data_IF_342791961589
#
_entry.id   IF_342791961589
#
_cell.length_a   1.000
_cell.length_b   1.000
_cell.length_c   1.000
_cell.angle_alpha   90.00
_cell.angle_beta   90.00
_cell.angle_gamma   90.00
#
_symmetry.space_group_name_H-M   'P 1'
#
loop_
_entity.id
_entity.type
_entity.pdbx_description
1 polymer ?
#
# COMPACT_ATOMS: atom_id res chain seq x y z
N UNK A 1 9.76 -13.18 8.64
CA UNK A 1 8.30 -13.69 7.75
C UNK A 1 8.97 -13.30 6.26
N UNK A 2 7.48 -13.56 5.86
CA UNK A 2 7.53 -14.04 3.99
C UNK A 2 7.61 -12.83 3.29
N UNK A 3 8.41 -12.64 2.16
CA UNK A 3 8.10 -11.37 1.19
C UNK A 3 7.92 -12.33 -0.01
N UNK A 4 6.40 -11.67 -0.31
CA UNK A 4 5.81 -12.28 -1.76
C UNK A 4 6.41 -11.00 -2.86
N UNK A 5 6.87 -11.87 -3.92
CA UNK A 5 7.50 -10.96 -5.35
C UNK A 5 7.87 -11.61 -6.20
N UNK A 6 8.26 -11.27 -7.24
CA UNK A 6 8.44 -11.45 -8.83
C UNK A 6 9.22 -10.49 -9.64
N UNK A 7 10.09 -11.08 -10.12
CA UNK A 7 11.21 -10.12 -11.05
C UNK A 7 10.57 -9.39 -11.93
N UNK A 8 9.16 -10.64 -12.64
CA UNK A 8 8.21 -8.90 -13.82
C UNK A 8 7.92 -7.67 -13.03
N UNK A 9 8.49 -7.30 -12.12
CA UNK A 9 7.86 -6.24 -11.79
C UNK A 9 8.75 -5.31 -11.82
N UNK A 10 10.08 -5.52 -12.62
CA UNK A 10 10.62 -4.76 -12.95
C UNK A 10 11.04 -4.87 -14.45
N UNK A 11 10.24 -5.14 -15.21
CA UNK A 11 10.12 -5.75 -16.86
C UNK A 11 9.06 -4.64 -17.26
N UNK A 12 8.59 -3.08 -16.53
CA UNK A 12 8.10 -2.30 -17.24
C UNK A 12 8.46 -1.03 -16.64
N UNK A 13 8.61 0.48 -17.13
CA UNK A 13 8.76 1.36 -16.73
C UNK A 13 9.31 2.46 -17.78
N UNK A 14 9.33 3.67 -17.59
CA UNK A 14 9.65 5.20 -18.54
C UNK A 14 10.66 6.07 -18.12
N UNK A 15 11.79 6.47 -18.40
CA UNK A 15 12.49 6.49 -17.96
C UNK A 15 12.39 8.06 -17.60
N UNK A 16 12.47 8.64 -16.27
CA UNK A 16 11.81 9.84 -15.46
C UNK A 16 10.68 9.27 -14.34
N UNK A 17 9.94 8.62 -14.63
CA UNK A 17 8.75 8.06 -13.92
C UNK A 17 8.85 7.68 -12.77
N UNK A 18 8.61 8.01 -11.81
CA UNK A 18 8.85 7.97 -10.62
C UNK A 18 8.63 6.61 -9.65
N UNK A 19 7.57 5.89 -10.30
CA UNK A 19 7.25 4.47 -10.17
C UNK A 19 7.87 3.69 -11.52
N UNK A 20 9.07 3.70 -10.59
CA UNK A 20 10.35 2.90 -11.26
C UNK A 20 10.45 1.49 -11.03
N UNK A 21 11.42 0.89 -12.09
CA UNK A 21 11.55 -0.74 -11.95
C UNK A 21 13.20 -0.86 -10.42
N UNK A 22 13.43 0.36 -10.32
CA UNK A 22 15.08 0.74 -9.39
C UNK A 22 14.30 1.04 -8.03
N UNK A 23 13.20 1.36 -7.79
CA UNK A 23 12.51 0.95 -6.51
C UNK A 23 12.28 -0.28 -6.43
N UNK A 24 12.25 -1.21 -6.74
CA UNK A 24 12.26 -2.30 -6.55
C UNK A 24 13.23 -3.73 -6.69
N UNK A 25 14.30 -3.14 -7.46
CA UNK A 25 15.83 -3.77 -8.03
C UNK A 25 16.34 -3.14 -6.72
N UNK A 26 16.49 -2.47 -5.65
CA UNK A 26 16.95 -1.94 -4.83
C UNK A 26 16.34 -2.82 -3.68
N UNK A 27 15.42 -2.23 -3.28
CA UNK A 27 14.87 -3.04 -2.37
C UNK A 27 14.63 -3.95 -1.88
N UNK A 28 14.87 -4.78 -2.79
CA UNK A 28 14.88 -6.49 -3.27
C UNK A 28 16.60 -7.26 -3.15
N UNK A 29 17.47 -6.40 -3.59
CA UNK A 29 18.54 -6.37 -3.53
C UNK A 29 19.29 -6.40 -2.06
N UNK A 30 18.18 -5.36 -1.44
CA UNK A 30 18.78 -5.43 0.21
C UNK A 30 17.58 -6.04 1.09
N UNK A 31 16.61 -6.23 0.49
CA UNK A 31 15.79 -7.36 1.39
C UNK A 31 16.17 -8.49 1.23
N UNK A 32 16.81 -9.35 0.10
CA UNK A 32 17.46 -10.82 -0.04
C UNK A 32 18.80 -11.14 0.30
N UNK A 33 19.31 -10.08 1.53
CA UNK A 33 20.39 -10.37 2.19
C UNK A 33 19.96 -11.52 3.70
N UNK A 34 20.47 -12.79 3.46
CA UNK A 34 20.14 -13.78 4.45
C UNK A 34 20.42 -13.57 5.91
N UNK A 35 21.02 -12.17 6.03
CA UNK A 35 21.25 -11.69 7.75
C UNK A 35 20.14 -11.32 8.55
N UNK A 36 19.08 -10.62 6.99
CA UNK A 36 17.79 -10.43 7.48
C UNK A 36 16.21 -11.72 7.68
N UNK A 37 17.07 -12.56 7.19
CA UNK A 37 16.11 -13.93 7.28
C UNK A 37 14.42 -13.76 7.26
N UNK A 38 14.34 -13.19 5.65
CA UNK A 38 13.25 -13.33 4.89
C UNK A 38 13.34 -14.36 3.97
N UNK A 39 12.30 -15.29 3.84
CA UNK A 39 11.87 -16.03 3.24
C UNK A 39 11.64 -15.42 1.94
N UNK A 40 11.42 -15.09 0.76
CA UNK A 40 10.93 -14.83 -0.35
C UNK A 40 9.93 -16.37 -1.06
N UNK A 41 8.75 -15.36 -1.76
CA UNK A 41 7.80 -16.63 -2.15
C UNK A 41 7.36 -15.72 -3.76
N UNK A 42 7.40 -16.84 -4.60
CA UNK A 42 6.95 -16.32 -5.67
C UNK A 42 5.63 -15.86 -6.27
N UNK A 43 5.53 -14.58 -6.27
CA UNK A 43 4.07 -13.96 -7.03
C UNK A 43 3.34 -14.80 -7.79
N UNK A 44 2.08 -15.01 -8.14
CA UNK A 44 1.09 -15.28 -8.62
C UNK A 44 -0.11 -14.87 -9.55
N UNK A 45 0.02 -14.62 -10.42
CA UNK A 45 -1.31 -13.22 -10.70
C UNK A 45 -2.70 -13.94 -10.26
N UNK A 46 -3.02 -12.15 -9.99
CA UNK A 46 -4.90 -12.42 -9.36
C UNK A 46 -5.49 -13.45 -10.71
N UNK A 47 -6.62 -13.97 -10.55
CA UNK A 47 -7.72 -14.13 -10.71
C UNK A 47 -8.22 -12.97 -11.29
N UNK A 48 -9.29 -13.50 -13.02
CA UNK A 48 -9.84 -11.94 -12.90
C UNK A 48 -11.52 -11.87 -11.96
N UNK A 49 -11.42 -12.71 -11.50
CA UNK A 49 -12.78 -12.83 -10.81
C UNK A 49 -12.58 -12.65 -8.93
N UNK A 50 -11.19 -12.21 -8.44
CA UNK A 50 -10.24 -11.40 -7.91
C UNK A 50 -10.30 -10.51 -7.89
N UNK A 51 -10.22 -9.68 -9.29
CA UNK A 51 -9.66 -8.33 -9.34
C UNK A 51 -11.42 -7.88 -9.35
N UNK A 52 -12.23 -8.46 -10.09
CA UNK A 52 -14.04 -8.36 -10.02
C UNK A 52 -14.63 -8.19 -8.76
N UNK A 53 -14.07 -8.48 -7.61
CA UNK A 53 -14.57 -8.13 -6.11
C UNK A 53 -14.24 -6.34 -5.85
N UNK A 54 -13.83 -5.90 -6.50
CA UNK A 54 -13.39 -4.68 -6.02
C UNK A 54 -14.14 -3.91 -7.43
N UNK A 55 -13.37 -3.96 -8.76
CA UNK A 55 -13.45 -3.10 -9.58
C UNK A 55 -14.78 -3.83 -10.46
N UNK A 56 -15.28 -2.70 -11.50
CA UNK A 56 -16.12 -3.40 -12.32
C UNK A 56 -15.69 -3.84 -13.67
N UNK A 57 -16.56 -4.77 -13.99
CA UNK A 57 -16.21 -5.36 -15.74
C UNK A 57 -15.60 -4.23 -16.46
N UNK A 58 -15.91 -2.69 -16.64
CA UNK A 58 -15.67 -1.92 -17.36
C UNK A 58 -14.42 -1.72 -17.20
N UNK A 59 -14.24 -1.13 -15.79
CA UNK A 59 -12.73 -0.78 -15.58
C UNK A 59 -11.63 -1.79 -16.05
N UNK A 60 -11.85 -3.83 -15.66
CA UNK A 60 -11.13 -4.30 -16.01
C UNK A 60 -10.59 -4.07 -17.56
N UNK A 61 -11.48 -4.77 -18.04
CA UNK A 61 -11.71 -4.46 -19.56
C UNK A 61 -10.64 -3.42 -20.23
N UNK A 62 -11.17 -2.15 -19.31
CA UNK A 62 -10.72 -0.81 -19.64
C UNK A 62 -8.80 -0.99 -19.46
N UNK A 63 -8.78 -1.25 -18.35
CA UNK A 63 -7.10 -1.45 -18.12
C UNK A 63 -6.86 -2.83 -18.94
N UNK A 64 -7.68 -4.14 -19.50
CA UNK A 64 -7.13 -5.25 -20.41
C UNK A 64 -6.74 -4.35 -21.78
N UNK A 65 -7.38 -3.63 -22.33
CA UNK A 65 -7.15 -3.00 -23.46
C UNK A 65 -7.00 -1.50 -23.77
N UNK A 66 -6.22 -1.19 -22.67
CA UNK A 66 -5.65 0.28 -22.09
C UNK A 66 -6.43 1.66 -23.01
N UNK A 67 -7.96 1.45 -22.26
CA UNK A 67 -9.08 2.47 -22.46
C UNK A 67 -9.18 3.34 -21.25
N UNK A 68 -7.75 3.77 -20.86
CA UNK A 68 -8.44 4.42 -19.63
C UNK A 68 -7.22 5.44 -19.60
N UNK A 69 -6.96 6.73 -18.84
CA UNK A 69 -6.26 7.67 -18.95
C UNK A 69 -5.77 8.74 -17.48
N UNK A 70 -4.60 8.68 -17.61
CA UNK A 70 -4.50 9.22 -16.13
C UNK A 70 -2.87 9.90 -16.59
N UNK A 71 -2.68 11.44 -16.47
CA UNK A 71 -1.10 11.34 -16.67
C UNK A 71 -0.23 10.73 -16.36
N UNK A 72 -0.44 10.46 -14.80
CA UNK A 72 1.18 9.68 -14.06
C UNK A 72 1.00 8.17 -14.06
N UNK A 73 -0.25 7.60 -14.83
CA UNK A 73 -0.33 6.13 -14.98
C UNK A 73 -0.53 5.95 -16.31
N UNK A 74 1.13 5.32 -17.06
CA UNK A 74 1.28 5.32 -18.33
C UNK A 74 0.45 3.78 -18.57
N UNK A 75 0.15 3.80 -19.71
CA UNK A 75 -0.24 2.64 -20.78
C UNK A 75 1.02 1.89 -21.44
N UNK A 76 1.48 1.29 -20.16
CA UNK A 76 2.50 0.43 -20.70
C UNK A 76 2.10 -1.09 -21.35
N UNK A 77 2.96 -1.30 -21.74
CA UNK A 77 2.48 -3.27 -23.12
C UNK A 77 2.39 -3.67 -21.34
N UNK A 78 1.85 -4.35 -21.56
CA UNK A 78 1.24 -5.83 -20.69
C UNK A 78 1.01 -5.00 -19.11
N UNK A 79 0.68 -4.03 -18.87
CA UNK A 79 0.30 -3.53 -17.92
C UNK A 79 -0.81 -4.07 -16.64
N UNK A 80 -1.85 -4.69 -17.66
CA UNK A 80 -2.69 -5.79 -17.32
C UNK A 80 -2.29 -6.54 -16.47
N UNK A 81 -1.18 -7.73 -17.30
CA UNK A 81 -0.64 -8.75 -16.67
C UNK A 81 0.04 -8.22 -15.77
N UNK A 82 1.09 -7.20 -15.47
CA UNK A 82 1.75 -6.73 -14.59
C UNK A 82 0.86 -6.30 -13.22
N UNK A 83 -0.09 -6.00 -13.57
CA UNK A 83 -0.64 -5.34 -12.42
C UNK A 83 -1.88 -6.62 -11.27
N UNK A 84 -2.07 -7.50 -12.47
CA UNK A 84 -2.60 -8.82 -11.87
C UNK A 84 -1.73 -9.54 -11.28
N UNK A 85 -0.53 -9.39 -11.27
CA UNK A 85 0.89 -10.07 -10.62
C UNK A 85 0.96 -9.22 -9.02
N UNK A 86 1.16 -7.85 -8.88
CA UNK A 86 0.88 -7.52 -7.67
C UNK A 86 -0.19 -7.51 -7.31
N UNK A 87 -1.68 -7.60 -7.78
CA UNK A 87 -3.20 -7.74 -6.67
C UNK A 87 -2.87 -9.14 -6.23
N UNK A 88 -2.25 -9.97 -7.24
CA UNK A 88 -1.94 -11.69 -6.88
C UNK A 88 -1.03 -11.90 -5.40
N UNK A 89 -0.11 -10.95 -6.02
CA UNK A 89 0.97 -10.24 -4.58
C UNK A 89 0.62 -10.19 -3.25
N UNK A 90 -0.81 -9.63 -3.45
CA UNK A 90 -1.20 -8.80 -2.41
C UNK A 90 -2.27 -10.11 -1.56
N UNK A 91 -2.92 -10.98 -2.49
CA UNK A 91 -3.69 -11.60 -1.67
C UNK A 91 -2.73 -12.59 -1.18
N UNK A 92 -1.86 -13.22 -1.89
CA UNK A 92 -0.72 -14.31 -1.16
C UNK A 92 0.04 -13.93 0.13
N UNK A 93 0.62 -12.20 0.18
CA UNK A 93 0.64 -11.46 1.30
C UNK A 93 -0.47 -11.76 2.33
N UNK A 94 -1.86 -11.71 2.27
CA UNK A 94 -2.89 -11.63 3.05
C UNK A 94 -2.54 -13.04 3.47
N UNK A 95 -3.15 -14.09 2.89
CA UNK A 95 -3.04 -15.52 3.30
C UNK A 95 -1.58 -15.78 4.17
N UNK A 96 -0.61 -15.31 3.64
CA UNK A 96 0.72 -15.99 4.82
C UNK A 96 1.27 -14.72 6.00
N UNK A 97 0.35 -13.78 6.00
CA UNK A 97 0.36 -12.79 6.49
C UNK A 97 1.77 -12.03 6.67
N UNK A 98 1.97 -11.50 5.43
CA UNK A 98 3.67 -11.40 5.09
C UNK A 98 2.96 -10.07 4.56
N UNK A 99 4.36 -9.77 3.69
CA UNK A 99 4.60 -8.61 2.63
C UNK A 99 5.00 -8.83 1.31
N UNK A 100 3.79 -7.91 0.32
CA UNK A 100 3.90 -7.60 -0.91
C UNK A 100 4.82 -7.00 -1.47
N UNK A 101 5.98 -7.18 -2.03
CA UNK A 101 7.12 -6.25 -2.35
C UNK A 101 6.51 -6.38 -4.04
N UNK A 102 5.73 -5.86 -4.66
CA UNK A 102 5.08 -5.84 -6.13
C UNK A 102 5.00 -4.24 -6.23
N UNK A 103 4.84 -4.05 -7.61
CA UNK A 103 4.38 -3.13 -8.43
C UNK A 103 3.53 -3.23 -9.20
N UNK A 104 2.58 -2.64 -10.24
CA UNK A 104 2.44 -1.50 -9.97
C UNK A 104 1.45 -0.98 -8.17
N UNK A 105 1.79 0.35 -7.86
CA UNK A 105 0.96 0.17 -6.33
C UNK A 105 -0.89 0.31 -6.21
N UNK A 106 -1.51 0.12 -5.54
CA UNK A 106 -3.21 0.24 -5.62
C UNK A 106 -3.70 1.38 -5.03
N UNK A 107 -3.45 1.72 -3.84
CA UNK A 107 -4.38 2.79 -3.47
C UNK A 107 -5.35 3.64 -3.97
N UNK A 108 -5.12 4.26 -4.98
CA UNK A 108 -5.59 5.16 -5.34
C UNK A 108 -6.43 4.73 -6.85
N UNK A 109 -6.54 3.41 -7.07
CA UNK A 109 -7.74 2.86 -7.85
C UNK A 109 -8.97 2.43 -7.14
N UNK A 110 -9.56 3.18 -7.80
CA UNK A 110 -11.17 2.95 -7.67
C UNK A 110 -11.59 2.40 -8.57
N UNK A 111 -13.06 1.77 -8.30
CA UNK A 111 -14.21 1.21 -8.97
C UNK A 111 -13.49 1.17 -10.11
N UNK A 112 -13.38 2.23 -10.96
CA UNK A 112 -13.73 2.30 -12.34
C UNK A 112 -12.59 3.96 -12.68
N UNK A 113 -11.49 3.61 -11.72
CA UNK A 113 -10.61 4.56 -12.26
C UNK A 113 -9.23 3.87 -11.72
N UNK A 114 -8.27 4.39 -12.87
CA UNK A 114 -6.96 4.49 -12.50
C UNK A 114 -6.58 5.93 -12.29
N UNK A 115 -5.95 5.93 -11.46
CA UNK A 115 -5.17 7.21 -11.00
C UNK A 115 -3.92 7.09 -10.13
N UNK A 116 -2.46 7.95 -9.98
CA UNK A 116 -1.67 7.98 -9.42
C UNK A 116 -0.58 6.95 -9.39
N UNK A 117 -0.29 6.28 -10.33
CA UNK A 117 0.49 5.21 -10.40
C UNK A 117 -0.62 3.99 -10.42
N UNK A 118 -1.78 3.61 -10.01
CA UNK A 118 -2.67 2.44 -9.64
C UNK A 118 -3.73 2.16 -10.84
N UNK A 119 -3.11 1.00 -10.50
CA UNK A 119 -4.36 0.60 -12.40
C UNK A 119 -5.58 -0.67 -11.46
N UNK A 120 -4.93 -1.47 -10.45
CA UNK A 120 -5.91 -2.05 -9.41
C UNK A 120 -5.80 -1.97 -7.88
N UNK A 121 -6.61 -2.07 -7.21
CA UNK A 121 -6.59 -1.86 -5.49
C UNK A 121 -5.76 -2.57 -4.78
N UNK A 122 -4.81 -2.96 -4.97
CA UNK A 122 -4.21 -4.41 -4.18
C UNK A 122 -4.68 -4.79 -2.76
N UNK A 123 -4.71 -3.66 -2.18
CA UNK A 123 -5.03 -3.65 -0.69
C UNK A 123 -6.40 -4.19 -0.67
N UNK A 124 -7.19 -3.42 -1.42
CA UNK A 124 -8.95 -3.59 -1.34
C UNK A 124 -9.08 -5.11 -2.03
N UNK A 125 -8.22 -5.85 -3.18
CA UNK A 125 -8.66 -6.60 -3.85
C UNK A 125 -8.43 -7.76 -3.25
N UNK A 126 -7.45 -7.71 -1.92
CA UNK A 126 -6.94 -8.89 -0.86
C UNK A 126 -7.41 -8.52 -0.05
N UNK A 127 -8.15 -7.84 1.12
CA UNK A 127 -9.13 -7.45 1.84
C UNK A 127 -10.60 -8.39 1.47
N UNK A 128 -10.72 -7.89 0.38
CA UNK A 128 -12.14 -8.93 -0.51
C UNK A 128 -12.28 -10.50 -0.69
N UNK A 129 -10.64 -10.35 -0.80
CA UNK A 129 -10.27 -12.08 -0.72
C UNK A 129 -10.59 -12.79 0.35
N UNK A 130 -9.84 -12.28 1.50
CA UNK A 130 -9.67 -12.66 2.72
C UNK A 130 -10.93 -12.87 3.17
N UNK A 131 -12.54 -12.54 2.92
CA UNK A 131 -13.62 -12.26 3.75
C UNK A 131 -13.76 -12.17 5.26
N UNK A 132 -12.49 -11.25 5.84
CA UNK A 132 -12.53 -10.69 7.11
C UNK A 132 -12.66 -9.74 7.17
N UNK A 133 -13.42 -9.41 8.85
CA UNK A 133 -13.39 -8.24 8.92
C UNK A 133 -12.29 -7.22 9.42
N UNK A 134 -11.88 -6.22 8.57
CA UNK A 134 -10.66 -5.35 8.81
C UNK A 134 -10.47 -4.09 8.51
N UNK A 135 -9.29 -3.89 9.57
CA UNK A 135 -8.56 -2.35 9.94
C UNK A 135 -7.60 -2.22 8.96
N UNK A 136 -8.08 -1.25 7.56
CA UNK A 136 -6.98 -0.80 6.56
C UNK A 136 -6.08 0.52 7.00
N UNK A 137 -4.80 0.13 7.87
CA UNK A 137 -3.34 1.01 7.86
C UNK A 137 -2.71 1.60 7.03
N UNK A 138 -3.81 2.78 6.25
CA UNK A 138 -2.57 3.52 5.24
C UNK A 138 -1.34 4.39 5.55
N UNK A 139 -0.43 4.10 5.37
CA UNK A 139 0.91 5.02 5.83
C UNK A 139 1.46 5.54 4.96
N UNK A 140 1.12 5.66 3.64
CA UNK A 140 1.21 5.79 2.62
C UNK A 140 1.23 7.90 2.48
N UNK A 141 1.79 8.60 1.95
CA UNK A 141 2.07 9.65 2.23
C UNK A 141 0.98 10.53 1.61
N UNK A 142 0.46 9.83 0.49
CA UNK A 142 -0.78 10.43 -0.40
C UNK A 142 -2.56 10.05 0.55
N UNK A 143 -3.23 10.62 0.14
CA UNK A 143 -4.70 9.51 0.86
C UNK A 143 -4.78 8.84 -0.27
N UNK A 144 -5.09 7.39 0.71
CA UNK A 144 -5.38 5.96 -0.50
C UNK A 144 -7.54 6.54 -1.18
N UNK A 145 -7.05 7.25 -1.88
CA UNK A 145 -9.10 7.72 -2.14
C UNK A 145 -9.52 6.78 -2.75
N UNK A 146 -8.37 6.51 -3.59
CA UNK A 146 -9.36 5.03 -4.26
C UNK A 146 -10.18 3.37 -2.95
N UNK A 147 -9.18 3.50 -2.09
CA UNK A 147 -9.08 2.74 -1.17
C UNK A 147 -11.00 3.15 -0.76
N UNK A 148 -10.11 4.36 0.46
CA UNK A 148 -11.90 4.91 0.90
C UNK A 148 -12.98 5.25 -0.35
N UNK A 149 -12.65 5.34 -1.35
CA UNK A 149 -14.09 5.12 -2.63
C UNK A 149 -14.30 4.17 -2.74
N UNK A 150 -13.74 2.73 -2.32
CA UNK A 150 -14.22 1.24 -2.50
C UNK A 150 -15.03 1.24 -1.18
N UNK A 151 -14.93 1.31 -0.04
CA UNK A 151 -14.62 0.57 1.15
C UNK A 151 -15.70 1.85 2.07
N UNK A 152 -16.23 2.97 1.50
CA UNK A 152 -16.90 4.02 1.93
C UNK A 152 -18.23 3.56 2.29
N UNK A 153 -19.10 3.53 3.39
CA UNK A 153 -20.25 3.10 4.37
C UNK A 153 -20.03 1.31 4.54
N UNK A 154 -19.10 0.61 4.16
CA UNK A 154 -18.54 -0.90 3.85
C UNK A 154 -18.67 -1.35 5.57
N UNK A 155 -19.60 -2.06 6.36
CA UNK A 155 -19.33 -2.52 7.32
C UNK A 155 -18.15 -3.60 8.36
N UNK A 156 -17.99 -4.25 6.58
CA UNK A 156 -16.40 -5.08 7.42
C UNK A 156 -15.45 -4.33 7.26
N UNK A 157 -15.50 -3.29 6.88
CA UNK A 157 -14.20 -2.44 6.69
C UNK A 157 -13.57 -0.88 7.68
N UNK A 158 -12.74 -1.02 8.21
CA UNK A 158 -12.48 0.55 8.88
C UNK A 158 -11.38 0.86 7.68
N UNK A 159 -11.29 1.95 7.63
CA UNK A 159 -10.23 2.61 6.93
C UNK A 159 -9.70 3.44 7.62
N UNK A 160 -8.69 3.86 7.91
CA UNK A 160 -7.50 4.64 8.53
C UNK A 160 -5.95 5.19 7.31
N UNK A 161 -6.00 6.27 7.41
CA UNK A 161 -5.66 6.81 6.81
C UNK A 161 -4.94 8.31 7.51
N UNK A 162 -3.24 7.91 7.47
CA UNK A 162 -2.26 9.22 7.67
C UNK A 162 -1.65 10.09 6.38
N UNK A 163 -2.38 10.98 6.13
CA UNK A 163 -1.08 11.61 4.98
C UNK A 163 -0.68 13.30 4.83
N UNK A 164 -0.06 13.86 4.23
CA UNK A 164 0.30 15.38 3.56
C UNK A 164 -1.10 15.46 3.07
N UNK A 165 -1.52 16.38 3.63
CA UNK A 165 -2.56 18.08 3.06
C UNK A 165 -1.76 19.36 3.33
N UNK A 166 -2.13 20.21 1.62
CA UNK A 166 -2.98 19.89 1.10
C UNK A 166 -2.07 18.87 -0.48
N UNK A 167 -1.69 17.86 -0.20
CA UNK A 167 -0.31 17.44 -1.19
C UNK A 167 -1.77 16.23 -2.14
N UNK A 168 -1.40 16.27 -3.09
CA UNK A 168 -2.40 14.66 -4.06
C UNK A 168 -2.56 13.66 -3.14
N UNK A 169 -3.86 13.59 -3.39
CA UNK A 169 -5.14 13.96 -4.44
C UNK A 169 -5.96 15.15 -3.83
N UNK A 170 -5.58 15.81 -2.81
CA UNK A 170 -6.55 16.85 -2.57
C UNK A 170 -7.86 16.33 -1.76
N UNK A 171 -7.83 15.06 -1.52
CA UNK A 171 -8.98 14.53 -1.05
C UNK A 171 -8.70 14.20 1.02
N UNK A 172 -9.78 13.53 1.24
CA UNK A 172 -9.01 13.14 2.81
C UNK A 172 -8.97 14.18 4.22
N UNK A 173 -9.69 15.45 3.75
CA UNK A 173 -9.81 16.55 4.98
C UNK A 173 -10.44 15.90 6.28
N UNK A 174 -11.06 15.17 6.25
CA UNK A 174 -11.86 14.56 7.40
C UNK A 174 -12.50 13.42 7.32
N UNK A 175 -13.03 12.47 8.43
CA UNK A 175 -13.43 11.39 8.16
C UNK A 175 -15.05 11.40 7.73
N UNK A 176 -14.70 10.18 7.32
CA UNK A 176 -16.48 9.95 6.89
C UNK A 176 -16.90 8.41 6.98
N UNK A 177 -17.76 8.50 7.50
CA UNK A 177 -18.20 7.19 8.05
C UNK A 177 -17.54 5.93 8.76
N UNK A 178 -16.82 4.97 8.09
CA UNK A 178 -15.90 3.81 8.57
C UNK A 178 -14.64 4.69 7.89
N UNK A 179 -14.35 5.33 7.43
CA UNK A 179 -13.00 6.29 6.93
C UNK A 179 -12.51 7.16 7.80
N UNK A 180 -11.53 6.86 8.04
CA UNK A 180 -10.81 8.12 9.33
C UNK A 180 -9.39 8.42 7.96
N UNK A 181 -9.69 9.76 8.19
CA UNK A 181 -8.80 10.65 7.83
C UNK A 181 -8.36 11.71 8.67
N UNK A 182 -6.79 11.37 8.87
CA UNK A 182 -5.68 12.42 9.36
C UNK A 182 -5.10 13.46 8.30
N UNK A 183 -5.18 14.32 8.30
CA UNK A 183 -4.69 15.25 7.41
C UNK A 183 -3.20 15.94 7.93
N UNK A 184 -2.21 15.35 7.42
CA UNK A 184 -0.98 15.84 8.30
C UNK A 184 -0.04 17.03 7.73
N UNK A 185 0.42 17.92 8.35
CA UNK A 185 1.62 19.03 8.08
C UNK A 185 2.66 18.44 7.29
N UNK A 186 3.23 19.08 5.86
CA UNK A 186 4.58 18.87 5.34
C UNK A 186 5.68 18.46 6.53
N UNK A 187 6.72 17.69 6.64
CA UNK A 187 7.98 17.43 7.70
C UNK A 187 7.13 17.16 8.48
N UNK A 188 6.10 17.11 8.86
CA UNK A 188 5.49 16.88 10.64
C UNK A 188 6.33 15.92 11.58
N UNK A 189 7.23 15.04 11.08
CA UNK A 189 8.33 13.98 11.36
C UNK A 189 7.46 13.26 12.03
N UNK A 190 8.64 12.19 13.14
CA UNK A 190 7.94 11.12 13.67
C UNK A 190 7.22 11.45 14.78
N UNK A 191 7.57 12.49 15.27
CA UNK A 191 6.74 12.48 17.20
C UNK A 191 5.38 12.93 16.66
N UNK A 192 5.11 13.80 15.75
CA UNK A 192 3.87 14.33 15.59
C UNK A 192 3.29 12.96 14.80
N UNK A 193 3.50 12.25 13.91
CA UNK A 193 3.20 11.64 12.87
C UNK A 193 2.53 10.40 14.04
N UNK A 194 3.43 9.54 14.77
CA UNK A 194 3.33 8.86 15.86
C UNK A 194 2.47 8.81 17.01
N UNK A 195 2.33 10.53 17.32
CA UNK A 195 1.17 10.57 18.27
C UNK A 195 -0.28 10.79 17.83
N UNK A 196 -0.08 11.24 16.35
CA UNK A 196 -1.59 11.28 15.64
C UNK A 196 -1.74 9.39 15.09
N UNK A 197 -0.83 8.93 15.31
CA UNK A 197 -1.33 7.54 14.25
C UNK A 197 -1.59 6.98 16.10
N UNK A 198 -1.15 6.69 17.18
CA UNK A 198 -1.70 6.52 18.59
C UNK A 198 -3.03 7.18 19.28
N UNK A 199 -3.12 8.12 18.40
CA UNK A 199 -4.31 8.86 18.73
C UNK A 199 -5.39 7.99 17.60
N UNK A 200 -5.53 7.64 16.37
CA UNK A 200 -6.21 7.60 15.49
C UNK A 200 -6.22 5.76 16.03
N UNK A 201 -5.18 5.40 16.30
CA UNK A 201 -6.06 3.66 16.69
C UNK A 201 -6.66 3.90 18.14
N UNK A 202 -6.60 4.21 19.06
CA UNK A 202 -7.29 4.63 20.18
C UNK A 202 -8.87 4.93 19.79
N UNK A 203 -8.72 5.60 18.57
CA UNK A 203 -10.29 6.34 18.54
C UNK A 203 -11.40 4.91 17.65
N UNK A 204 -10.49 3.89 17.55
CA UNK A 204 -10.92 2.96 16.35
C UNK A 204 -11.68 1.71 17.36
N UNK A 205 -12.96 1.54 16.85
CA UNK A 205 -13.73 0.38 17.65
C UNK A 205 -13.02 -0.81 17.12
N UNK A 206 -11.74 -1.90 17.48
CA UNK A 206 -11.24 -3.03 17.30
C UNK A 206 -12.28 -4.18 17.51
N UNK A 207 -13.68 -4.41 17.83
CA UNK A 207 -14.31 -5.16 18.03
C UNK A 207 -15.53 -6.10 16.42
N UNK A 208 -14.66 -6.46 16.59
CA UNK A 208 -14.87 -7.97 15.66
C UNK A 208 -13.74 -7.63 14.27
N UNK A 209 -12.88 -6.76 15.04
CA UNK A 209 -11.42 -6.61 13.73
C UNK A 209 -11.03 -8.04 13.49
N UNK A 210 -10.93 -9.09 12.56
CA UNK A 210 -10.54 -10.37 12.44
C UNK A 210 -8.65 -10.02 12.27
N UNK A 211 -8.34 -9.05 11.24
CA UNK A 211 -7.12 -8.80 10.78
C UNK A 211 -6.73 -7.27 10.69
N UNK A 212 -5.40 -6.62 10.23
CA UNK A 212 -5.02 -5.79 9.72
C UNK A 212 -3.92 -5.79 8.93
N UNK A 213 -4.45 -4.85 7.73
CA UNK A 213 -3.87 -4.89 6.20
C UNK A 213 -3.37 -3.18 6.08
N UNK A 214 -1.75 -3.06 6.12
CA UNK A 214 -1.01 -2.03 5.92
C UNK A 214 -0.82 -1.66 4.26
N UNK A 215 -1.43 -0.91 4.44
CA UNK A 215 -1.12 0.12 2.52
C UNK A 215 0.24 0.88 3.21
N UNK A 216 1.27 0.61 2.58
CA UNK A 216 2.60 0.54 3.35
C UNK A 216 3.24 1.74 2.09
N UNK A 217 2.79 2.75 2.38
CA UNK A 217 4.20 3.74 1.34
C UNK A 217 5.05 3.86 2.22
N UNK A 218 6.52 4.80 1.63
CA UNK A 218 7.27 5.11 2.05
C UNK A 218 8.12 6.37 1.76
N UNK A 219 6.85 7.20 0.93
CA UNK A 219 7.16 8.24 0.39
C UNK A 219 7.11 9.39 1.52
N UNK A 220 6.35 9.22 2.97
CA UNK A 220 6.22 9.43 4.14
C UNK A 220 7.95 10.24 4.47
N UNK A 221 9.21 9.65 4.05
CA UNK A 221 10.10 9.51 4.39
C UNK A 221 10.41 10.94 3.76
N UNK A 222 11.81 11.22 5.03
CA UNK A 222 12.48 12.43 5.18
C UNK A 222 13.19 12.89 3.55
N UNK A 223 13.77 12.01 2.85
CA UNK A 223 14.32 11.96 1.60
C UNK A 223 13.27 11.77 0.79
N UNK A 224 11.80 11.71 0.69
CA UNK A 224 11.03 11.46 -0.57
C UNK A 224 11.23 12.52 -0.98
N UNK A 225 10.88 12.35 -2.80
CA UNK A 225 11.07 13.52 -3.21
C UNK A 225 9.32 14.00 -3.85
N UNK A 226 8.53 13.17 -3.06
CA UNK A 226 6.81 13.54 -3.83
C UNK A 226 6.38 13.81 -2.41
N UNK A 227 6.12 12.80 -1.50
CA UNK A 227 5.15 13.14 -0.09
C UNK A 227 5.53 13.20 1.07
N UNK A 228 6.98 13.74 1.38
CA UNK A 228 7.55 13.75 2.44
C UNK A 228 6.81 14.26 3.62
N UNK A 229 6.64 13.47 4.46
CA UNK A 229 5.81 13.91 6.12
C UNK A 229 7.15 14.06 7.25
N UNK A 230 8.72 13.81 6.42
CA UNK A 230 9.40 13.89 7.64
C UNK A 230 10.05 12.38 8.61
N UNK A 231 9.74 11.69 8.32
CA UNK A 231 9.60 10.48 9.06
C UNK A 231 11.08 10.21 8.78
N UNK A 232 11.74 9.60 9.80
CA UNK A 232 13.10 8.47 9.78
C UNK A 232 12.51 6.97 9.33
N UNK A 233 13.99 6.01 8.95
CA UNK A 233 13.82 5.00 9.22
C UNK A 233 13.35 4.44 10.29
N UNK A 234 13.79 4.60 11.96
CA UNK A 234 13.36 4.32 13.15
C UNK A 234 11.83 5.12 13.36
N UNK A 235 11.29 6.07 12.67
CA UNK A 235 9.89 6.05 12.51
C UNK A 235 8.81 4.80 12.10
N UNK A 236 9.68 4.51 10.89
CA UNK A 236 8.60 2.59 10.52
C UNK A 236 8.62 2.05 11.13
N UNK A 237 9.75 2.01 11.97
CA UNK A 237 9.92 0.79 13.07
C UNK A 237 9.03 1.02 14.17
N UNK A 238 8.79 1.82 14.41
CA UNK A 238 7.96 2.65 15.78
C UNK A 238 6.34 2.76 15.48
N UNK A 239 6.13 2.58 13.63
CA UNK A 239 4.87 2.71 13.46
C UNK A 239 4.86 0.88 12.84
N UNK A 240 5.76 -0.16 12.81
CA UNK A 240 5.57 -1.28 13.14
C UNK A 240 5.18 -1.97 14.61
N UNK A 241 5.48 -1.31 15.46
CA UNK A 241 5.54 -1.55 16.68
C UNK A 241 3.94 -1.08 17.10
N UNK A 242 3.47 -0.31 17.00
CA UNK A 242 2.12 0.60 17.32
C UNK A 242 1.49 -0.96 16.82
N UNK A 243 1.63 -0.73 15.56
CA UNK A 243 0.32 -1.71 14.46
C UNK A 243 0.27 -3.27 15.41
N UNK A 244 1.81 -3.68 15.90
CA UNK A 244 1.61 -5.09 16.30
C UNK A 244 1.22 -5.26 17.72
N UNK A 245 1.06 -4.28 18.31
CA UNK A 245 0.56 -4.11 19.48
C UNK A 245 -0.82 -4.31 19.86
N UNK A 246 -1.72 -3.97 18.49
CA UNK A 246 -2.86 -4.45 18.10
C UNK A 246 -3.56 -6.17 18.35
N UNK A 247 -2.17 -6.95 18.58
CA UNK A 247 -2.40 -8.53 18.46
C UNK A 247 -3.24 -9.17 17.25
N UNK A 248 -3.06 -8.28 16.16
CA UNK A 248 -4.22 -9.27 15.17
C UNK A 248 -2.90 -9.16 13.76
N UNK A 249 -3.64 -10.44 13.19
CA UNK A 249 -3.38 -11.37 11.96
C UNK A 249 -3.10 -9.55 11.14
N UNK A 250 -1.62 -9.93 10.61
CA UNK A 250 -1.22 -8.68 9.67
C UNK A 250 -0.46 -8.85 8.75
N UNK A 251 -0.89 -8.28 7.44
CA UNK A 251 0.04 -8.18 6.32
C UNK A 251 0.16 -7.04 5.50
N UNK A 252 1.29 -6.69 4.73
CA UNK A 252 1.48 -5.47 4.28
C UNK A 252 1.51 -5.65 2.96
N UNK A 253 1.09 -4.62 2.35
CA UNK A 253 1.31 -4.49 0.77
C UNK A 253 1.62 -2.99 -0.28
N UNK A 254 3.11 -2.96 -0.42
CA UNK A 254 3.80 -1.73 -1.02
C UNK A 254 2.80 -0.44 -1.85
N UNK A 255 3.04 0.07 -1.46
CA UNK A 255 2.44 1.48 -2.49
C UNK A 255 3.26 2.58 -2.83
N UNK A 256 3.69 3.70 -2.18
CA UNK A 256 4.47 4.56 -2.84
C UNK A 256 5.72 4.43 -1.80
N UNK A 257 6.38 5.51 -2.38
CA UNK A 257 7.90 5.57 -1.51
C UNK A 257 9.27 5.47 -3.14
N UNK A 258 9.75 6.78 -3.15
CA UNK A 258 10.25 7.23 -3.93
C UNK A 258 11.93 7.63 -3.97
N UNK A 259 12.33 7.08 -2.63
CA UNK A 259 13.90 7.38 -2.25
C UNK A 259 14.29 5.87 -2.65
N UNK A 260 14.99 5.42 -3.75
CA UNK A 260 14.88 4.42 -4.32
C UNK A 260 16.55 3.67 -3.13
N UNK A 261 17.23 4.60 -3.11
CA UNK A 261 18.75 4.33 -2.06
C UNK A 261 18.20 3.95 -0.72
N UNK A 262 17.11 4.64 0.19
CA UNK A 262 16.54 3.99 1.56
C UNK A 262 15.21 3.38 1.64
N UNK A 263 14.77 2.92 0.27
CA UNK A 263 13.13 1.69 0.24
C UNK A 263 13.65 0.83 1.02
N UNK A 264 14.53 -0.25 0.79
CA UNK A 264 14.97 -1.41 1.01
C UNK A 264 14.68 -1.49 2.71
N UNK A 265 15.29 -0.65 3.52
CA UNK A 265 15.72 0.02 4.55
C UNK A 265 14.64 0.35 5.29
N UNK A 266 13.71 1.38 4.99
CA UNK A 266 12.29 1.67 5.76
C UNK A 266 11.42 0.39 5.25
N UNK A 267 11.49 -0.32 4.62
CA UNK A 267 10.28 -1.60 4.44
C UNK A 267 10.62 -2.96 5.41
N UNK A 268 12.37 -2.61 5.74
CA UNK A 268 12.57 -3.59 6.71
C UNK A 268 12.54 -3.36 8.00
N UNK A 269 12.72 -1.60 8.45
CA UNK A 269 12.10 -1.01 9.68
C UNK A 269 10.58 -1.47 9.86
N UNK A 270 10.03 -0.85 9.12
CA UNK A 270 8.44 -1.74 9.68
C UNK A 270 8.35 -3.13 9.56
N UNK A 271 9.08 -3.87 8.90
CA UNK A 271 8.63 -4.91 9.18
C UNK A 271 9.16 -5.45 10.07
N UNK A 272 10.41 -5.31 10.66
CA UNK A 272 11.04 -5.61 12.01
C UNK A 272 10.18 -4.64 13.33
N UNK A 273 9.51 -3.77 12.85
CA UNK A 273 8.67 -3.10 14.09
C UNK A 273 7.32 -3.90 14.13
N UNK A 274 6.98 -5.26 13.19
CA UNK A 274 5.67 -6.33 13.64
C UNK A 274 6.19 -7.35 13.78
N UNK A 275 7.52 -7.73 14.66
CA UNK A 275 7.70 -8.48 14.89
C UNK A 275 8.50 -9.81 13.90
N UNK A 276 9.22 -9.41 12.79
CA UNK A 276 9.36 -10.03 11.23
C UNK A 276 11.03 -10.75 12.09
#
# INVERSE_FOLDING_TARGET
MKIVWHPKCLEYGAPGHPESPQRLARAYEFLSDSKLGYEFVHAEPAREEDLLRVHSERHLEDVKKLRFYDPDSPRYPNIFEYARLSAGAAIQAMKLNGFSLMRPPGHHAAKERVAGFCYFNNIAIAVRASGKKTLIVDIDGHHGDGTQAIFLGDPQVIYLSLHSFPNYPGTGLRPEQNCYNYPLPFNCGDDVYLQTLDKALASINLSGIEQIAISAGFDTYYKDPLASLGLTTEGYFRIGQRIKQLGLPTFAVLEGGYNVEDLGRNIHALLSGLGS
#
